data_IF_074127386819
#
_entry.id   IF_074127386819
#
_cell.length_a   1.000
_cell.length_b   1.000
_cell.length_c   1.000
_cell.angle_alpha   90.00
_cell.angle_beta   90.00
_cell.angle_gamma   90.00
#
_symmetry.space_group_name_H-M   'P 1'
#
loop_
_entity.id
_entity.type
_entity.pdbx_description
1 polymer ?
#
# COMPACT_ATOMS: atom_id res chain seq x y z
N UNK A 1 3.50 -2.78 -29.42
CA UNK A 1 4.76 -2.49 -28.83
C UNK A 1 4.53 -1.83 -27.41
N UNK A 2 4.39 -2.20 -26.10
CA UNK A 2 4.51 -1.51 -24.96
C UNK A 2 5.49 -0.57 -24.44
N UNK A 3 5.88 0.61 -23.96
CA UNK A 3 6.60 1.14 -23.74
C UNK A 3 7.53 1.14 -22.56
N UNK A 4 6.74 0.09 -21.43
CA UNK A 4 7.39 -0.09 -20.60
C UNK A 4 7.66 -1.60 -20.22
N UNK A 5 8.02 -2.07 -19.24
CA UNK A 5 7.98 -3.26 -18.89
C UNK A 5 7.20 -3.23 -17.39
N UNK A 6 7.24 -2.38 -17.01
CA UNK A 6 6.19 -2.57 -15.17
C UNK A 6 5.80 -1.10 -15.38
N UNK A 7 4.98 -1.49 -14.57
CA UNK A 7 4.00 0.05 -14.10
C UNK A 7 4.18 -0.64 -12.04
N UNK A 8 4.80 1.15 -11.25
CA UNK A 8 4.42 0.51 -10.36
C UNK A 8 3.60 1.96 -9.79
N UNK A 9 2.24 2.16 -9.71
CA UNK A 9 1.31 3.16 -9.09
C UNK A 9 1.43 3.42 -7.55
N UNK A 10 1.84 4.61 -7.30
CA UNK A 10 1.77 5.20 -5.92
C UNK A 10 0.81 5.25 -5.07
N UNK A 11 -0.24 4.15 -4.66
CA UNK A 11 -1.42 4.05 -3.73
C UNK A 11 -1.30 4.27 -2.16
N UNK A 12 -1.15 5.57 -2.50
CA UNK A 12 -0.54 6.25 -0.91
C UNK A 12 -1.73 5.98 -0.32
N UNK A 13 -2.85 5.46 -0.46
CA UNK A 13 -4.52 5.67 0.14
C UNK A 13 -4.85 4.53 1.26
N UNK A 14 -5.70 4.88 2.34
CA UNK A 14 -6.16 4.00 3.25
C UNK A 14 -7.70 3.26 2.60
N UNK A 15 -7.77 2.10 2.52
CA UNK A 15 -9.31 1.61 2.22
C UNK A 15 -10.59 2.23 2.81
N UNK A 16 -10.46 3.43 3.80
CA UNK A 16 -11.43 4.38 4.24
C UNK A 16 -11.02 5.68 3.21
N UNK A 17 -10.12 6.28 2.29
CA UNK A 17 -10.62 7.17 1.87
C UNK A 17 -11.58 7.33 0.88
N UNK A 18 -12.49 8.73 1.09
CA UNK A 18 -13.60 8.51 0.37
C UNK A 18 -13.37 8.32 -1.02
N UNK A 19 -12.32 9.22 -1.86
CA UNK A 19 -12.36 9.39 -2.91
C UNK A 19 -11.13 8.66 -3.52
N UNK A 20 -10.55 7.65 -3.08
CA UNK A 20 -9.11 7.09 -3.81
C UNK A 20 -9.02 6.13 -2.58
N UNK A 21 -10.16 5.48 -2.69
CA UNK A 21 -10.35 3.81 -1.96
C UNK A 21 -9.16 3.17 -2.40
N UNK A 22 -8.43 2.39 -1.65
CA UNK A 22 -6.80 1.72 -2.01
C UNK A 22 -7.19 0.64 -2.93
N UNK A 23 -8.53 -0.08 -2.12
CA UNK A 23 -9.34 -1.27 -3.31
C UNK A 23 -9.49 -1.06 -4.42
N UNK A 24 -10.14 0.00 -4.79
CA UNK A 24 -10.68 0.39 -6.28
C UNK A 24 -9.73 0.87 -7.10
N UNK A 25 -8.82 1.49 -6.48
CA UNK A 25 -7.03 2.03 -6.98
C UNK A 25 -6.73 1.11 -7.67
N UNK A 26 -6.25 0.12 -6.55
CA UNK A 26 -5.58 -1.13 -7.08
C UNK A 26 -6.62 -2.39 -8.20
N UNK A 27 -7.89 -2.38 -8.25
CA UNK A 27 -8.76 -2.50 -9.40
C UNK A 27 -8.11 -2.14 -10.86
N UNK A 28 -8.55 -0.71 -10.71
CA UNK A 28 -8.36 0.43 -11.66
C UNK A 28 -7.51 -0.12 -12.49
N UNK A 29 -5.83 -0.06 -11.72
CA UNK A 29 -4.33 0.08 -12.27
C UNK A 29 -4.86 -1.78 -12.57
N UNK A 30 -5.21 -2.98 -12.21
CA UNK A 30 -5.32 -3.67 -12.97
C UNK A 30 -5.86 -4.12 -14.34
N UNK A 31 -7.19 -3.66 -13.85
CA UNK A 31 -7.75 -3.43 -15.18
C UNK A 31 -7.04 -2.05 -16.52
N UNK A 32 -6.27 -1.44 -16.11
CA UNK A 32 -5.76 -0.43 -17.41
C UNK A 32 -4.46 -0.99 -17.76
N UNK A 33 -3.76 -1.89 -16.85
CA UNK A 33 -2.82 -2.77 -17.81
C UNK A 33 -3.35 -3.79 -18.41
N UNK A 34 -3.48 -3.37 -20.06
CA UNK A 34 -3.82 -3.77 -21.02
C UNK A 34 -2.96 -5.14 -21.46
N UNK A 35 -1.87 -4.95 -21.47
CA UNK A 35 -0.36 -5.52 -22.41
C UNK A 35 -0.07 -6.49 -21.25
N UNK A 36 -0.14 -7.71 -21.24
CA UNK A 36 -0.17 -8.80 -20.82
C UNK A 36 1.84 -9.23 -20.24
N UNK A 37 2.64 -8.78 -21.03
CA UNK A 37 4.09 -8.15 -20.49
C UNK A 37 4.30 -7.23 -19.66
N UNK A 38 3.35 -6.73 -19.47
CA UNK A 38 3.27 -5.54 -18.28
C UNK A 38 3.12 -5.87 -17.09
N UNK A 39 4.53 -5.65 -15.94
CA UNK A 39 4.28 -6.11 -14.75
C UNK A 39 3.52 -4.93 -13.50
N UNK A 40 2.36 -5.24 -13.13
CA UNK A 40 1.94 -4.60 -11.89
C UNK A 40 2.08 -4.75 -10.46
N UNK A 41 3.33 -3.49 -10.12
CA UNK A 41 3.89 -3.80 -8.65
C UNK A 41 2.96 -2.71 -7.58
N UNK A 42 2.71 -3.03 -6.26
CA UNK A 42 1.60 -1.87 -6.00
C UNK A 42 2.93 -1.03 -4.81
N UNK A 43 2.67 0.11 -5.00
CA UNK A 43 3.49 0.85 -4.40
C UNK A 43 2.56 1.70 -3.12
N UNK A 44 3.65 0.96 -1.97
CA UNK A 44 2.74 1.16 -0.12
C UNK A 44 3.67 2.11 0.25
N UNK A 45 2.54 3.26 1.40
CA UNK A 45 3.07 4.84 1.78
C UNK A 45 3.18 4.68 3.32
N UNK A 46 4.34 3.31 3.68
CA UNK A 46 4.83 3.45 5.11
C UNK A 46 4.99 4.54 6.20
N UNK A 47 5.03 5.53 5.89
CA UNK A 47 5.29 6.84 6.18
C UNK A 47 4.20 7.13 6.88
N UNK A 48 3.17 6.84 6.03
CA UNK A 48 1.46 7.45 6.65
C UNK A 48 1.07 6.48 8.11
N UNK A 49 2.01 5.68 7.93
CA UNK A 49 1.48 4.64 9.30
C UNK A 49 1.45 5.54 10.91
N UNK A 50 0.79 5.76 11.41
CA UNK A 50 0.16 6.23 12.76
C UNK A 50 0.28 8.15 12.52
N UNK A 51 -0.05 8.26 11.12
CA UNK A 51 -0.59 10.14 11.16
C UNK A 51 -2.01 10.06 10.13
N UNK A 52 -2.33 11.15 10.31
CA UNK A 52 -3.73 11.64 9.36
C UNK A 52 -3.58 11.76 8.35
N UNK A 53 -4.32 11.60 7.60
CA UNK A 53 -4.18 11.38 6.16
C UNK A 53 -5.39 12.28 5.78
N UNK A 54 -5.15 13.92 5.97
CA UNK A 54 -5.86 15.33 5.63
C UNK A 54 -6.79 14.95 4.38
N UNK A 55 -6.23 14.03 3.76
CA UNK A 55 -7.17 14.01 2.25
C UNK A 55 -8.23 13.27 2.10
N UNK A 56 -7.99 11.99 3.29
CA UNK A 56 -9.28 10.78 3.10
C UNK A 56 -10.77 11.18 3.34
N UNK A 57 -10.77 12.20 3.85
CA UNK A 57 -12.11 12.36 4.40
C UNK A 57 -12.57 11.67 5.38
N UNK A 58 -13.52 10.75 5.49
CA UNK A 58 -14.24 9.58 6.29
C UNK A 58 -12.85 9.01 7.17
N UNK A 59 -12.17 8.33 6.62
CA UNK A 59 -10.77 7.47 6.35
C UNK A 59 -9.64 8.48 6.73
N UNK A 60 -9.71 10.05 7.47
CA UNK A 60 -8.77 10.51 7.98
C UNK A 60 -7.82 10.19 8.95
N UNK A 61 -8.18 9.08 9.83
CA UNK A 61 -7.81 8.76 10.58
C UNK A 61 -7.16 7.25 11.37
N UNK A 62 -7.64 6.49 9.57
CA UNK A 62 -7.40 5.08 9.39
C UNK A 62 -6.13 4.57 10.05
N UNK A 63 -4.77 5.52 9.25
CA UNK A 63 -3.59 5.01 9.43
C UNK A 63 -3.51 5.05 11.06
N UNK A 64 -3.98 6.21 11.85
CA UNK A 64 -3.72 6.18 13.19
C UNK A 64 -4.29 5.26 13.84
N UNK A 65 -5.49 4.20 13.41
CA UNK A 65 -6.29 3.97 14.44
C UNK A 65 -5.81 2.11 13.83
N UNK A 66 -5.02 1.79 12.80
CA UNK A 66 -4.78 0.38 12.40
C UNK A 66 -3.60 0.07 12.23
N UNK A 67 -3.30 -1.12 12.95
CA UNK A 67 -1.97 -1.97 13.30
C UNK A 67 -1.38 -3.03 12.58
N UNK A 68 -2.18 -3.03 11.28
CA UNK A 68 -2.60 -4.13 9.76
C UNK A 68 -2.23 -3.57 8.63
N UNK A 69 -3.06 -2.36 8.77
CA UNK A 69 -3.61 -1.47 7.41
C UNK A 69 -2.13 -2.30 5.94
N UNK A 70 -0.92 -2.10 6.35
CA UNK A 70 0.21 -2.56 5.36
C UNK A 70 -0.20 -4.21 5.19
N UNK A 71 -0.40 -4.81 6.09
CA UNK A 71 -0.88 -6.42 5.90
C UNK A 71 -2.12 -6.51 5.05
N UNK A 72 -3.37 -5.67 5.46
CA UNK A 72 -4.83 -5.69 4.25
C UNK A 72 -4.09 -5.32 2.99
N UNK A 73 -3.36 -4.31 2.90
CA UNK A 73 -2.84 -3.74 1.31
C UNK A 73 -2.36 -4.64 0.54
N UNK A 74 -1.26 -5.81 1.13
CA UNK A 74 -0.47 -6.49 0.55
C UNK A 74 -1.89 -7.82 -0.21
N UNK A 75 -2.56 -8.26 0.85
CA UNK A 75 -3.36 -9.34 0.91
C UNK A 75 -4.68 -8.93 -0.15
N UNK A 76 -4.69 -7.71 -0.51
CA UNK A 76 -5.78 -6.86 -1.08
C UNK A 76 -5.09 -7.12 -2.86
N UNK A 77 -3.96 -6.91 -2.87
CA UNK A 77 -2.92 -6.63 -4.05
C UNK A 77 -2.58 -7.90 -4.71
N UNK A 78 -2.64 -8.93 -3.54
CA UNK A 78 -2.02 -10.41 -4.19
C UNK A 78 -3.56 -11.20 -4.33
N UNK A 79 -4.50 -10.45 -5.13
CA UNK A 79 -5.90 -10.82 -5.21
C UNK A 79 -5.90 -10.51 -7.08
N UNK A 80 -5.36 -9.31 -7.38
CA UNK A 80 -4.95 -8.82 -8.35
C UNK A 80 -4.48 -9.67 -9.53
N UNK A 81 -5.14 -9.90 -11.03
CA UNK A 81 -4.82 -11.11 -11.82
C UNK A 81 -2.85 -10.54 -12.51
N UNK A 82 -2.67 -9.08 -12.45
CA UNK A 82 -1.48 -8.75 -12.74
C UNK A 82 -0.22 -8.86 -11.70
N UNK A 83 -0.94 -8.42 -10.77
CA UNK A 83 0.12 -8.71 -9.59
C UNK A 83 1.44 -9.13 -9.99
N UNK A 84 2.53 -8.41 -9.59
CA UNK A 84 3.81 -8.89 -9.34
C UNK A 84 4.76 -8.81 -8.27
N UNK A 85 4.23 -7.47 -7.03
CA UNK A 85 4.64 -7.41 -5.96
C UNK A 85 4.16 -6.40 -5.31
N UNK A 86 4.79 -5.94 -4.58
CA UNK A 86 4.65 -4.70 -3.93
C UNK A 86 5.73 -3.49 -3.54
N UNK A 87 6.13 -2.46 -3.51
CA UNK A 87 7.56 -1.81 -3.47
C UNK A 87 6.85 -0.49 -2.24
N UNK A 88 7.47 -0.41 -1.01
CA UNK A 88 7.46 0.10 0.37
C UNK A 88 8.04 1.64 0.28
N UNK A 89 7.60 2.36 0.16
CA UNK A 89 7.55 3.83 0.56
C UNK A 89 7.36 4.42 1.72
N UNK A 90 8.29 4.71 2.50
CA UNK A 90 10.17 4.55 2.24
C UNK A 90 10.75 3.50 3.62
N UNK A 91 11.67 3.40 3.11
CA UNK A 91 13.03 2.28 3.69
C UNK A 91 12.69 2.84 5.42
N UNK A 92 13.44 3.94 5.69
CA UNK A 92 13.38 4.53 6.85
C UNK A 92 12.30 4.51 7.83
N UNK A 93 11.03 5.15 6.86
CA UNK A 93 9.77 4.71 8.07
C UNK A 93 9.68 3.39 8.65
N UNK A 94 10.23 2.41 7.09
CA UNK A 94 10.12 1.23 7.76
C UNK A 94 10.88 0.53 9.14
N UNK A 95 12.07 0.88 9.18
CA UNK A 95 13.49 0.60 9.73
C UNK A 95 14.14 1.10 10.71
N UNK A 96 13.66 2.94 10.30
CA UNK A 96 14.18 4.05 11.27
C UNK A 96 12.87 4.69 11.88
N UNK A 97 11.44 4.37 12.55
CA UNK A 97 10.53 5.23 12.54
C UNK A 97 10.69 6.29 13.61
N UNK A 98 9.98 7.18 13.90
CA UNK A 98 10.16 8.64 14.69
C UNK A 98 9.71 7.64 16.21
N UNK A 99 9.66 7.60 17.31
CA UNK A 99 9.46 7.47 18.47
C UNK A 99 7.33 6.83 18.84
N UNK A 100 7.09 8.02 18.39
CA UNK A 100 5.72 8.13 18.40
C UNK A 100 4.95 6.98 17.49
N UNK A 101 5.43 6.41 16.25
CA UNK A 101 4.74 5.22 15.48
C UNK A 101 5.65 4.01 15.68
N UNK A 102 6.90 3.84 16.50
CA UNK A 102 7.53 2.89 16.31
C UNK A 102 6.95 1.18 16.88
N UNK A 103 6.37 1.50 17.90
CA UNK A 103 5.30 0.06 18.51
C UNK A 103 4.42 -0.53 17.17
N UNK A 104 3.37 0.61 16.70
CA UNK A 104 3.26 0.50 15.21
C UNK A 104 4.11 -0.07 14.08
N UNK A 105 4.95 0.18 13.66
CA UNK A 105 5.90 0.30 12.57
C UNK A 105 6.04 -1.33 13.17
N UNK A 106 6.52 -1.66 14.43
CA UNK A 106 7.08 -3.00 14.46
C UNK A 106 5.79 -3.70 14.27
N UNK A 107 4.70 -3.66 14.72
CA UNK A 107 3.47 -4.80 14.75
C UNK A 107 3.20 -4.60 12.88
N UNK A 108 3.29 -3.80 12.39
CA UNK A 108 3.63 -3.85 10.72
C UNK A 108 4.55 -5.17 10.28
N UNK A 109 5.30 -4.60 10.68
CA UNK A 109 7.10 -5.55 10.39
C UNK A 109 6.41 -6.81 10.57
N UNK A 110 6.09 -6.87 11.51
CA UNK A 110 5.63 -8.21 12.24
C UNK A 110 4.52 -8.79 10.85
N UNK A 111 3.65 -8.36 11.01
CA UNK A 111 2.40 -8.91 9.88
C UNK A 111 3.20 -8.97 8.73
N UNK A 112 3.69 -7.69 8.21
CA UNK A 112 4.70 -8.11 6.72
C UNK A 112 5.34 -9.30 6.41
N UNK A 113 6.02 -9.52 7.74
CA UNK A 113 7.43 -10.89 7.80
C UNK A 113 6.38 -12.04 8.03
N UNK A 114 4.81 -12.03 8.50
CA UNK A 114 4.23 -13.26 8.50
C UNK A 114 3.55 -13.78 6.22
N UNK A 115 3.60 -12.65 5.51
CA UNK A 115 3.16 -12.72 4.31
C UNK A 115 4.20 -13.32 3.12
N UNK A 116 5.31 -12.72 3.98
CA UNK A 116 6.78 -13.25 2.90
C UNK A 116 7.84 -14.02 2.97
N UNK A 117 7.28 -15.26 3.94
CA UNK A 117 7.27 -16.21 4.22
C UNK A 117 7.89 -17.44 3.49
#
# INVERSE_FOLDING_TARGET
LGYIDYICPQIYYGFLNDNSNFQQVIEEFDSLVAESTVNLYIGLSVYKVGSEDTWAGNGKDEWRNSTDILKRQVEASRKLKKYKGILLFRYDSLFNPSSNVKSQIQQERSNLKSLFK
#
